data_IF_544813277943
#
_entry.id   IF_544813277943
#
_cell.length_a   1.000
_cell.length_b   1.000
_cell.length_c   1.000
_cell.angle_alpha   90.00
_cell.angle_beta   90.00
_cell.angle_gamma   90.00
#
_symmetry.space_group_name_H-M   'P 1'
#
loop_
_entity.id
_entity.type
_entity.pdbx_description
1 polymer ?
#
# COMPACT_ATOMS: atom_id res chain seq x y z
N UNK A 1 37.76 9.76 -6.49
CA UNK A 1 37.37 11.11 -6.03
C UNK A 1 36.20 10.62 -5.26
N UNK A 2 35.70 10.70 -3.92
CA UNK A 2 34.69 10.05 -3.04
C UNK A 2 33.40 10.79 -3.45
N UNK A 3 32.46 10.55 -3.86
CA UNK A 3 31.23 11.01 -4.21
C UNK A 3 30.62 11.16 -2.45
N UNK A 4 30.65 12.13 -2.20
CA UNK A 4 30.20 12.81 -0.94
C UNK A 4 28.13 12.27 -1.23
N UNK A 5 28.39 10.97 -0.32
CA UNK A 5 26.57 10.42 -0.15
C UNK A 5 26.16 11.56 0.33
N UNK A 6 25.05 12.17 -0.36
CA UNK A 6 24.40 13.40 0.11
C UNK A 6 23.16 12.84 1.13
N UNK A 7 23.79 12.98 2.66
CA UNK A 7 23.13 11.99 3.76
C UNK A 7 21.42 12.66 3.31
N UNK A 8 20.38 12.01 3.82
CA UNK A 8 19.08 12.78 3.74
C UNK A 8 19.11 13.88 5.37
N UNK A 9 18.24 14.49 5.02
CA UNK A 9 17.81 15.28 5.98
C UNK A 9 16.19 14.46 6.78
N UNK A 10 16.50 14.20 7.88
CA UNK A 10 15.42 13.98 8.45
C UNK A 10 14.08 14.15 7.61
N UNK A 11 13.71 15.24 7.31
CA UNK A 11 12.29 15.87 6.72
C UNK A 11 12.33 14.88 5.38
N UNK A 12 13.62 14.55 4.95
CA UNK A 12 13.36 14.35 3.53
C UNK A 12 13.24 12.52 3.54
N UNK A 13 13.98 12.22 4.64
CA UNK A 13 13.39 10.62 5.15
C UNK A 13 11.59 10.76 5.12
N UNK A 14 11.51 11.66 6.28
CA UNK A 14 9.87 11.12 6.62
C UNK A 14 9.23 11.25 5.94
N UNK A 15 9.52 11.85 4.57
CA UNK A 15 8.80 12.36 3.59
C UNK A 15 8.46 11.23 2.44
N UNK A 16 9.20 10.27 1.99
CA UNK A 16 9.30 9.25 1.47
C UNK A 16 8.83 7.67 2.24
N UNK A 17 9.31 7.67 3.71
CA UNK A 17 8.74 6.70 4.29
C UNK A 17 7.07 7.16 4.69
N UNK A 18 6.57 8.65 4.96
CA UNK A 18 5.12 8.63 4.79
C UNK A 18 4.28 8.34 3.43
N UNK A 19 4.56 9.00 2.46
CA UNK A 19 4.65 8.41 1.49
C UNK A 19 3.56 7.30 1.19
N UNK A 20 4.85 5.88 1.69
CA UNK A 20 4.55 5.07 1.43
C UNK A 20 3.58 4.27 2.79
N UNK A 21 3.58 5.13 3.56
CA UNK A 21 2.76 4.62 4.61
C UNK A 21 0.99 4.92 4.12
N UNK A 22 1.11 6.54 3.63
CA UNK A 22 -0.12 6.25 3.03
C UNK A 22 -0.87 5.68 1.92
N UNK A 23 0.04 5.39 0.87
CA UNK A 23 -0.17 4.45 -0.21
C UNK A 23 -1.12 3.12 0.34
N UNK A 24 -0.44 2.51 1.48
CA UNK A 24 -0.68 1.54 1.85
C UNK A 24 -2.18 1.53 2.65
N UNK A 25 -2.49 2.83 3.02
CA UNK A 25 -3.58 2.84 3.82
C UNK A 25 -4.52 2.69 2.83
N UNK A 26 -4.70 3.24 1.84
CA UNK A 26 -5.49 3.85 0.51
C UNK A 26 -6.40 2.08 0.02
N UNK A 27 -5.26 1.16 -0.35
CA UNK A 27 -4.78 -0.17 -0.71
C UNK A 27 -5.28 -1.10 0.33
N UNK A 28 -5.36 -0.84 1.68
CA UNK A 28 -5.78 -1.94 2.97
C UNK A 28 -7.26 -1.44 3.36
N UNK A 29 -7.97 -0.17 2.72
CA UNK A 29 -8.95 0.55 3.72
C UNK A 29 -9.72 -0.43 3.02
N UNK A 30 -10.15 -0.60 1.50
CA UNK A 30 -10.97 -1.48 0.94
C UNK A 30 -11.16 -2.58 1.35
N UNK A 31 -10.06 -3.56 1.47
CA UNK A 31 -9.90 -4.86 1.84
C UNK A 31 -10.72 -5.00 3.28
N UNK A 32 -10.57 -3.92 4.61
CA UNK A 32 -10.86 -3.80 5.65
C UNK A 32 -12.68 -3.84 5.80
N UNK A 33 -12.98 -2.92 4.62
CA UNK A 33 -14.44 -2.53 4.21
C UNK A 33 -14.47 -3.57 2.85
N UNK A 34 -14.69 -4.72 3.03
CA UNK A 34 -14.54 -5.27 2.04
C UNK A 34 -16.19 -5.81 1.76
N UNK A 35 -16.96 -6.24 3.48
CA UNK A 35 -18.33 -6.75 3.47
C UNK A 35 -19.41 -6.07 2.64
N UNK A 36 -18.94 -4.73 3.15
CA UNK A 36 -19.77 -3.07 2.79
C UNK A 36 -19.38 -3.01 1.26
N UNK A 37 -18.60 -3.08 1.05
CA UNK A 37 -18.18 -2.55 -0.90
C UNK A 37 -18.79 -4.14 -1.39
N UNK A 38 -19.12 -5.15 -1.12
CA UNK A 38 -19.56 -6.03 -1.33
C UNK A 38 -20.96 -6.32 -1.85
N UNK A 39 -21.52 -5.86 -0.60
CA UNK A 39 -22.95 -5.10 -0.92
C UNK A 39 -23.29 -4.19 -1.55
N UNK A 40 -22.48 -3.29 -1.98
CA UNK A 40 -22.66 -2.47 -2.99
C UNK A 40 -22.66 -2.83 -3.85
N UNK A 41 -21.36 -3.30 -4.57
CA UNK A 41 -21.62 -3.06 -5.77
C UNK A 41 -21.16 -4.66 -6.68
N UNK A 42 -21.64 -5.73 -5.35
CA UNK A 42 -22.09 -7.24 -6.04
C UNK A 42 -23.27 -7.23 -5.34
N UNK A 43 -24.23 -6.70 -5.61
CA UNK A 43 -25.68 -7.62 -5.17
C UNK A 43 -26.01 -8.27 -6.08
N UNK A 44 -27.19 -9.52 -5.51
CA UNK A 44 -27.54 -10.83 -6.50
C UNK A 44 -26.84 -12.23 -5.87
N UNK A 45 -25.68 -11.86 -5.46
CA UNK A 45 -25.03 -13.43 -4.91
C UNK A 45 -25.36 -12.65 -3.27
N UNK A 46 -25.32 -14.56 -2.73
CA UNK A 46 -25.10 -14.47 -1.00
C UNK A 46 -23.71 -13.54 -0.85
N UNK A 47 -24.35 -13.45 0.75
CA UNK A 47 -23.06 -12.67 1.82
C UNK A 47 -21.61 -13.20 1.40
N UNK A 48 -21.25 -14.26 1.47
CA UNK A 48 -20.21 -14.97 1.15
C UNK A 48 -20.23 -14.69 -0.32
N UNK A 49 -20.51 -14.99 -1.26
CA UNK A 49 -20.76 -14.89 -2.40
C UNK A 49 -20.34 -13.32 -3.40
N UNK A 50 -21.08 -12.42 -2.57
CA UNK A 50 -20.63 -11.03 -2.40
C UNK A 50 -19.36 -10.20 -1.84
N UNK A 51 -18.58 -10.96 -1.13
CA UNK A 51 -17.34 -11.08 -0.36
C UNK A 51 -16.23 -11.49 -1.01
N UNK A 52 -16.67 -12.41 -1.66
CA UNK A 52 -15.70 -13.55 -2.65
C UNK A 52 -15.53 -12.63 -3.68
N UNK A 53 -16.24 -11.88 -4.62
CA UNK A 53 -16.03 -10.71 -5.53
C UNK A 53 -15.27 -9.71 -5.18
N UNK A 54 -15.90 -9.40 -3.82
CA UNK A 54 -14.95 -8.35 -3.38
C UNK A 54 -13.05 -8.10 -3.26
N UNK A 55 -12.91 -10.20 -2.80
CA UNK A 55 -11.71 -10.14 -1.95
C UNK A 55 -11.12 -10.48 -3.58
N UNK A 56 -11.87 -10.77 -3.98
CA UNK A 56 -10.89 -11.07 -5.66
C UNK A 56 -10.86 -9.54 -6.54
N UNK A 57 -11.51 -8.99 -6.34
CA UNK A 57 -11.17 -7.41 -7.05
C UNK A 57 -10.27 -7.10 -5.98
N UNK A 58 -10.10 -7.29 -4.94
CA UNK A 58 -8.97 -6.64 -4.27
C UNK A 58 -7.38 -7.06 -4.52
N UNK A 59 -7.75 -8.58 -4.53
CA UNK A 59 -6.85 -9.36 -5.43
C UNK A 59 -6.07 -8.77 -6.91
N UNK A 60 -6.85 -8.72 -7.87
CA UNK A 60 -6.88 -8.13 -9.36
C UNK A 60 -5.56 -7.10 -9.03
N UNK A 61 -5.70 -6.01 -8.08
CA UNK A 61 -4.72 -4.94 -8.31
C UNK A 61 -3.10 -5.85 -7.26
N UNK A 62 -2.84 -6.39 -7.31
CA UNK A 62 -1.82 -7.54 -6.90
C UNK A 62 -1.17 -7.84 -8.65
N UNK A 63 -1.83 -8.10 -9.38
CA UNK A 63 -1.69 -8.67 -11.18
C UNK A 63 -0.87 -7.46 -11.83
N UNK A 64 -1.44 -6.31 -11.48
CA UNK A 64 -1.19 -5.22 -12.22
C UNK A 64 0.54 -4.42 -11.51
N UNK A 65 0.62 -5.26 -10.43
CA UNK A 65 1.88 -4.56 -10.04
C UNK A 65 3.21 -4.91 -10.60
N UNK A 66 3.38 -6.33 -11.41
CA UNK A 66 4.62 -6.26 -11.89
C UNK A 66 4.57 -5.62 -13.16
N UNK A 67 3.48 -5.09 -14.01
CA UNK A 67 3.01 -4.22 -15.00
C UNK A 67 3.52 -3.31 -14.88
N UNK A 68 3.74 -2.59 -13.33
CA UNK A 68 3.14 -0.93 -13.33
C UNK A 68 5.12 -0.78 -12.78
N UNK A 69 5.42 -1.94 -12.10
CA UNK A 69 6.91 -1.81 -12.08
C UNK A 69 7.60 -1.92 -13.47
N UNK A 70 7.46 -3.02 -14.14
CA UNK A 70 8.65 -3.21 -15.53
C UNK A 70 8.34 -2.01 -16.42
N UNK A 71 7.02 -1.20 -16.39
CA UNK A 71 6.81 0.10 -17.23
C UNK A 71 7.38 0.95 -16.47
N UNK A 72 7.19 1.68 -15.29
CA UNK A 72 7.62 2.81 -14.28
C UNK A 72 8.92 2.81 -13.75
N UNK A 73 9.59 1.62 -13.62
CA UNK A 73 10.29 1.42 -13.16
C UNK A 73 11.66 1.80 -14.51
N UNK A 74 12.03 1.50 -15.64
CA UNK A 74 12.49 1.96 -16.87
C UNK A 74 12.37 3.46 -17.11
N UNK A 75 10.96 3.83 -17.12
CA UNK A 75 10.46 5.40 -17.06
C UNK A 75 11.25 6.38 -16.36
N UNK A 76 11.21 5.44 -14.82
CA UNK A 76 11.59 6.71 -14.02
C UNK A 76 13.44 6.57 -13.88
N UNK A 77 14.01 5.48 -14.50
CA UNK A 77 15.30 5.58 -15.31
C UNK A 77 15.78 6.49 -16.00
N UNK A 78 14.59 6.95 -17.17
CA UNK A 78 15.18 7.71 -18.33
C UNK A 78 14.57 9.38 -17.63
N UNK A 79 13.30 9.29 -17.36
CA UNK A 79 12.59 10.87 -17.07
C UNK A 79 13.10 11.21 -15.86
N UNK A 80 13.34 10.48 -14.41
CA UNK A 80 13.81 10.72 -13.79
C UNK A 80 12.99 10.47 -12.46
N UNK A 81 13.57 9.44 -11.68
CA UNK A 81 12.80 8.82 -10.18
C UNK A 81 11.53 9.61 -9.52
N UNK A 82 11.76 11.16 -9.33
CA UNK A 82 10.67 12.00 -8.93
C UNK A 82 9.91 12.03 -9.92
N UNK A 83 9.62 12.25 -11.04
CA UNK A 83 8.51 12.67 -11.74
C UNK A 83 7.85 11.32 -12.57
N UNK A 84 8.35 9.78 -12.25
CA UNK A 84 7.88 8.80 -12.22
C UNK A 84 7.09 8.61 -10.76
N UNK A 85 7.63 8.64 -9.90
CA UNK A 85 7.01 9.14 -8.80
C UNK A 85 5.52 9.68 -8.33
N UNK A 86 5.83 11.28 -9.32
CA UNK A 86 4.50 12.09 -9.15
C UNK A 86 3.20 11.31 -9.95
N UNK A 87 4.25 10.59 -10.99
CA UNK A 87 2.80 10.15 -12.02
C UNK A 87 2.30 8.99 -11.44
N UNK A 88 2.79 8.33 -10.44
CA UNK A 88 2.09 7.17 -9.87
C UNK A 88 1.28 8.08 -8.58
N UNK A 89 1.84 8.58 -8.06
CA UNK A 89 0.97 9.64 -7.30
C UNK A 89 -0.67 9.89 -7.72
N UNK A 90 -0.51 10.36 -9.11
CA UNK A 90 -1.69 10.79 -9.58
C UNK A 90 -2.48 9.77 -10.11
N UNK A 91 -1.70 8.87 -10.64
CA UNK A 91 -2.96 7.58 -11.03
C UNK A 91 -3.05 6.93 -9.82
N UNK A 92 -2.96 6.96 -8.60
CA UNK A 92 -3.03 6.30 -7.43
C UNK A 92 -4.49 7.67 -6.76
N UNK A 93 -4.33 9.31 -6.85
CA UNK A 93 -5.67 9.47 -6.49
C UNK A 93 -7.14 9.66 -7.08
N UNK A 94 -6.15 9.69 -8.74
CA UNK A 94 -7.34 9.19 -9.30
C UNK A 94 -8.18 7.83 -8.93
N UNK A 95 -7.91 6.75 -9.27
CA UNK A 95 -7.85 5.78 -8.88
C UNK A 95 -9.24 6.02 -7.74
N UNK A 96 -8.53 6.08 -6.27
CA UNK A 96 -9.21 6.19 -5.28
C UNK A 96 -9.86 7.04 -5.54
N UNK A 97 -10.27 8.22 -5.54
CA UNK A 97 -11.13 9.26 -5.94
C UNK A 97 -12.54 8.51 -6.67
N UNK A 98 -12.37 8.01 -7.90
CA UNK A 98 -12.71 7.11 -8.97
C UNK A 98 -13.56 6.29 -8.11
N UNK A 99 -13.14 5.57 -7.31
CA UNK A 99 -13.82 4.09 -6.29
C UNK A 99 -14.67 5.08 -5.36
N UNK A 100 -13.99 5.85 -5.04
CA UNK A 100 -15.21 6.31 -3.71
C UNK A 100 -16.21 7.07 -4.72
N UNK A 101 -16.75 7.63 -6.02
CA UNK A 101 -17.48 8.54 -6.59
C UNK A 101 -18.16 7.29 -7.59
N UNK A 102 -17.55 6.08 -7.40
CA UNK A 102 -18.64 5.16 -8.27
C UNK A 102 -19.97 5.04 -7.71
N UNK A 103 -21.12 5.18 -8.46
CA UNK A 103 -22.26 4.88 -8.15
C UNK A 103 -22.26 3.02 -7.86
N UNK A 104 -23.71 2.80 -6.76
CA UNK A 104 -23.87 1.70 -6.71
C UNK A 104 -24.45 1.07 -7.57
N UNK A 105 -24.29 -0.69 -7.59
CA UNK A 105 -25.25 -1.50 -8.21
C UNK A 105 -26.40 -0.74 -8.76
N UNK A 106 -27.05 -0.43 -7.97
CA UNK A 106 -28.44 -0.18 -7.79
C UNK A 106 -28.83 1.17 -8.86
N UNK A 107 -27.79 1.77 -8.75
CA UNK A 107 -27.81 3.05 -9.44
C UNK A 107 -27.84 3.40 -11.46
N UNK A 108 -26.46 2.07 -11.60
CA UNK A 108 -25.66 2.14 -12.87
C UNK A 108 -25.69 0.29 -13.47
N UNK A 109 -26.30 -0.30 -12.91
CA UNK A 109 -26.30 -1.79 -12.88
C UNK A 109 -24.49 -2.31 -12.96
N UNK A 110 -24.54 -3.14 -13.93
CA UNK A 110 -23.29 -3.86 -13.70
C UNK A 110 -22.03 -3.15 -14.30
N UNK A 111 -21.69 -1.61 -14.86
CA UNK A 111 -21.00 -0.41 -14.73
C UNK A 111 -20.35 -0.47 -13.56
N UNK A 112 -20.97 -0.75 -12.54
CA UNK A 112 -20.48 -0.50 -11.37
C UNK A 112 -19.41 -1.59 -10.71
N UNK A 113 -19.65 -2.59 -10.73
CA UNK A 113 -18.63 -3.45 -10.57
C UNK A 113 -17.36 -3.44 -11.69
N UNK A 114 -17.65 -3.15 -12.65
CA UNK A 114 -16.80 -3.11 -13.84
C UNK A 114 -15.34 -1.70 -13.46
N UNK A 115 -16.11 -0.57 -13.42
CA UNK A 115 -15.10 0.30 -13.04
C UNK A 115 -14.64 0.19 -11.47
N UNK A 116 -14.97 -0.32 -10.53
CA UNK A 116 -14.39 -1.08 -9.22
C UNK A 116 -13.09 -1.57 -9.55
N UNK A 117 -13.18 -2.90 -10.70
CA UNK A 117 -12.23 -3.76 -10.51
C UNK A 117 -11.17 -2.81 -11.88
N UNK A 118 -11.79 -1.34 -12.76
CA UNK A 118 -10.71 -0.92 -13.14
C UNK A 118 -9.64 0.02 -12.34
N UNK A 119 -10.46 0.88 -11.51
CA UNK A 119 -9.71 1.50 -10.63
C UNK A 119 -8.70 1.15 -10.24
N UNK A 120 -9.15 -0.64 -9.12
CA UNK A 120 -8.36 -1.20 -8.65
C UNK A 120 -6.93 -2.06 -9.55
N UNK A 121 -7.62 -2.16 -10.91
CA UNK A 121 -6.31 -2.26 -11.76
C UNK A 121 -5.07 -1.27 -11.93
N UNK A 122 -5.61 0.22 -12.25
CA UNK A 122 -5.19 1.25 -12.39
C UNK A 122 -4.19 1.45 -11.08
N UNK A 123 -4.45 1.60 -9.76
CA UNK A 123 -3.95 1.35 -8.09
C UNK A 123 -3.16 0.36 -8.02
N UNK A 124 -3.08 -0.93 -8.13
CA UNK A 124 -2.10 -1.81 -8.37
C UNK A 124 -1.01 -1.67 -9.64
N UNK A 125 -0.99 -1.12 -10.80
CA UNK A 125 -0.10 -0.98 -11.29
C UNK A 125 0.62 0.19 -10.97
N UNK A 126 0.02 1.46 -10.46
CA UNK A 126 0.91 2.54 -9.92
C UNK A 126 1.67 2.36 -8.59
N UNK A 127 1.06 1.43 -7.77
CA UNK A 127 2.01 0.98 -6.29
C UNK A 127 2.53 -0.02 -6.58
N UNK A 128 2.58 -0.83 -7.84
CA UNK A 128 3.65 -1.38 -8.37
C UNK A 128 5.17 -0.59 -8.99
N UNK A 129 4.60 0.21 -9.46
CA UNK A 129 5.48 1.53 -10.16
C UNK A 129 6.47 1.92 -9.00
N UNK A 130 5.77 1.78 -8.27
CA UNK A 130 6.59 2.85 -6.90
C UNK A 130 7.67 2.23 -5.84
N UNK A 131 7.35 1.10 -5.27
CA UNK A 131 8.04 0.26 -4.16
C UNK A 131 9.20 0.03 -4.32
N UNK A 132 9.69 -0.54 -5.11
CA UNK A 132 11.42 -0.65 -5.70
C UNK A 132 11.85 0.45 -5.86
N UNK A 133 11.52 1.79 -6.61
CA UNK A 133 12.65 2.96 -5.95
C UNK A 133 12.88 3.73 -4.90
N UNK A 134 11.70 3.38 -4.23
CA UNK A 134 11.28 3.84 -2.67
C UNK A 134 12.81 2.92 -2.02
N UNK A 135 12.21 1.78 -1.85
CA UNK A 135 13.05 1.65 -1.05
C UNK A 135 14.61 1.23 -1.64
N UNK A 136 14.96 1.27 -2.69
CA UNK A 136 16.34 1.53 -3.24
C UNK A 136 16.59 2.74 -3.07
N UNK A 137 16.06 3.94 -2.92
CA UNK A 137 16.39 5.44 -2.35
C UNK A 137 17.01 5.62 -1.27
N UNK A 138 16.13 4.52 0.13
CA UNK A 138 16.34 4.69 1.15
C UNK A 138 17.67 3.75 1.72
N UNK A 139 17.98 2.76 0.68
CA UNK A 139 19.17 1.45 1.18
C UNK A 139 20.05 2.69 0.35
N UNK A 140 20.33 3.87 -0.44
CA UNK A 140 21.29 4.45 -1.22
C UNK A 140 21.50 5.98 -0.70
N UNK A 141 20.74 6.02 0.63
CA UNK A 141 20.56 7.09 1.30
C UNK A 141 20.95 7.02 2.58
N UNK A 142 20.77 5.33 3.05
CA UNK A 142 21.27 5.04 4.10
C UNK A 142 23.47 4.66 4.56
N UNK A 143 23.59 5.05 5.71
CA UNK A 143 25.09 4.49 5.91
C UNK A 143 24.56 2.98 5.90
N UNK A 144 26.01 2.06 5.47
CA UNK A 144 26.17 0.56 5.82
C UNK A 144 25.59 -0.04 6.99
N UNK A 145 25.91 0.78 8.03
CA UNK A 145 25.72 0.47 9.62
C UNK A 145 24.03 0.59 9.83
N UNK A 146 23.19 1.21 9.04
CA UNK A 146 21.93 1.79 9.29
C UNK A 146 20.95 1.19 7.88
N UNK A 147 21.57 0.83 7.21
CA UNK A 147 20.36 0.07 5.94
C UNK A 147 19.43 -0.95 6.44
N UNK A 148 19.08 -1.37 7.30
CA UNK A 148 18.55 -2.16 7.99
C UNK A 148 17.49 -1.48 8.91
N UNK A 149 17.41 -0.38 9.46
CA UNK A 149 16.86 0.38 10.23
C UNK A 149 16.41 1.30 8.76
N UNK A 150 16.48 1.83 8.04
CA UNK A 150 16.20 2.77 7.24
C UNK A 150 14.84 2.32 6.36
N UNK A 151 15.46 1.13 5.85
CA UNK A 151 14.63 -0.19 5.24
C UNK A 151 13.18 -0.46 6.50
N UNK A 152 13.32 -0.89 7.66
CA UNK A 152 12.36 -1.03 8.36
C UNK A 152 11.23 0.04 8.86
N UNK A 153 12.12 1.53 8.55
CA UNK A 153 11.25 2.27 8.71
C UNK A 153 10.13 2.40 8.07
N UNK A 154 10.45 2.03 6.54
CA UNK A 154 9.23 1.74 5.56
C UNK A 154 8.63 0.84 6.02
N UNK A 155 8.78 -0.39 6.61
CA UNK A 155 7.61 -1.76 6.84
C UNK A 155 6.45 -0.87 8.41
N UNK A 156 7.68 -0.23 9.24
CA UNK A 156 6.79 0.68 10.16
C UNK A 156 5.35 1.86 9.76
N UNK A 157 5.67 2.51 8.62
CA UNK A 157 4.81 3.12 8.17
C UNK A 157 3.78 2.91 7.73
N UNK A 158 4.10 1.26 6.45
CA UNK A 158 2.88 -0.23 6.19
C UNK A 158 2.10 -0.24 7.94
N UNK A 159 2.70 -0.14 8.72
CA UNK A 159 2.22 -0.53 9.90
C UNK A 159 1.41 0.24 10.57
N UNK A 160 1.72 1.48 9.90
CA UNK A 160 1.23 2.44 10.99
C UNK A 160 -0.04 2.98 9.88
N UNK A 161 -0.34 2.75 8.81
CA UNK A 161 -1.40 2.66 7.75
C UNK A 161 -2.23 1.62 8.47
N UNK A 162 -1.91 0.40 8.66
CA UNK A 162 -2.60 -0.65 9.38
C UNK A 162 -3.36 0.12 10.71
N UNK A 163 -2.72 0.46 11.60
CA UNK A 163 -3.31 0.90 12.62
C UNK A 163 -4.22 2.06 12.38
N UNK A 164 -3.79 3.02 11.53
CA UNK A 164 -4.69 4.20 10.95
C UNK A 164 -5.96 3.75 10.58
N UNK A 165 -5.68 2.91 9.82
CA UNK A 165 -7.38 2.18 8.66
C UNK A 165 -8.02 1.32 9.79
N UNK A 166 -7.47 0.77 11.35
CA UNK A 166 -8.11 -0.32 12.10
C UNK A 166 -8.63 1.53 12.88
N UNK A 167 -8.25 2.31 13.78
CA UNK A 167 -8.66 3.47 14.31
C UNK A 167 -9.75 4.03 13.53
N UNK A 168 -9.99 3.99 12.28
CA UNK A 168 -10.84 4.81 11.37
C UNK A 168 -12.45 4.26 11.47
N UNK A 169 -11.65 2.47 11.18
CA UNK A 169 -12.53 1.45 11.07
C UNK A 169 -13.46 1.34 12.28
N UNK A 170 -12.35 1.35 13.48
CA UNK A 170 -13.20 1.37 14.75
C UNK A 170 -13.89 2.48 15.06
N UNK A 171 -13.79 3.62 14.84
CA UNK A 171 -14.43 4.83 15.20
C UNK A 171 -15.88 4.67 14.19
N UNK A 172 -15.58 5.04 12.94
CA UNK A 172 -16.71 4.50 12.11
C UNK A 172 -17.63 3.51 12.54
N UNK A 173 -17.48 2.44 12.68
CA UNK A 173 -18.65 1.17 13.50
C UNK A 173 -18.79 1.48 14.69
N UNK A 174 -18.37 2.06 15.66
CA UNK A 174 -18.83 2.92 16.99
C UNK A 174 -19.72 4.00 16.78
N UNK A 175 -19.34 5.28 15.66
CA UNK A 175 -20.68 6.65 15.30
C UNK A 175 -21.40 5.87 14.75
N UNK A 176 -21.38 5.29 13.82
CA UNK A 176 -22.49 4.38 12.48
C UNK A 176 -23.35 3.67 12.74
N UNK A 177 -24.40 3.18 12.55
CA UNK A 177 -25.24 1.97 12.66
C UNK A 177 -24.56 1.55 11.22
N UNK A 178 -24.80 0.05 11.15
CA UNK A 178 -24.24 -1.12 10.21
C UNK A 178 -24.98 -1.15 8.95
N UNK A 179 -26.01 -0.46 9.03
CA UNK A 179 -26.80 0.31 7.68
C UNK A 179 -25.99 1.57 6.99
N UNK A 180 -25.44 2.37 8.16
CA UNK A 180 -25.23 3.69 7.37
C UNK A 180 -23.56 3.57 7.05
N UNK A 181 -23.00 2.35 7.60
CA UNK A 181 -21.71 1.92 7.49
C UNK A 181 -21.67 1.36 6.23
N UNK A 182 -22.56 0.05 5.51
CA UNK A 182 -22.94 -0.02 4.87
C UNK A 182 -23.19 0.80 3.49
N UNK A 183 -24.12 1.81 3.50
CA UNK A 183 -24.37 2.58 2.63
C UNK A 183 -23.07 3.50 2.25
N UNK A 184 -22.44 4.42 3.11
CA UNK A 184 -22.21 5.85 2.72
C UNK A 184 -20.60 5.52 3.64
N UNK A 185 -20.16 5.01 4.66
CA UNK A 185 -19.65 5.25 6.04
C UNK A 185 -18.08 4.59 5.29
N UNK A 186 -18.01 3.19 4.52
CA UNK A 186 -16.61 2.74 4.18
C UNK A 186 -16.40 3.78 3.06
N UNK A 187 -17.06 4.76 2.48
CA UNK A 187 -17.01 5.86 1.27
C UNK A 187 -15.88 6.72 2.29
N UNK A 188 -16.33 7.38 3.13
CA UNK A 188 -15.59 8.02 4.01
C UNK A 188 -14.24 7.85 4.58
N UNK A 189 -14.38 6.44 4.53
CA UNK A 189 -12.64 6.04 5.33
C UNK A 189 -12.10 5.86 3.95
N UNK A 190 -12.47 5.88 2.82
CA UNK A 190 -11.58 6.05 1.71
C UNK A 190 -11.31 7.31 1.28
N UNK A 191 -12.34 8.23 1.56
CA UNK A 191 -12.08 9.62 1.33
C UNK A 191 -11.11 10.40 2.03
N UNK A 192 -11.07 9.74 3.15
CA UNK A 192 -9.52 10.27 4.20
C UNK A 192 -8.77 9.56 3.46
N UNK A 193 -8.25 8.63 2.30
CA UNK A 193 -7.44 8.08 1.34
C UNK A 193 -7.11 9.18 0.59
N UNK A 194 -8.23 9.89 -0.07
CA UNK A 194 -7.85 11.25 -0.48
C UNK A 194 -7.34 11.95 -0.55
N UNK A 195 -7.26 12.50 0.58
CA UNK A 195 -6.83 13.81 1.12
C UNK A 195 -5.25 13.69 1.53
N UNK A 196 -4.71 12.53 1.67
CA UNK A 196 -3.29 12.20 1.60
C UNK A 196 -2.60 12.17 0.57
N UNK A 197 -3.46 12.28 -0.64
CA UNK A 197 -2.86 12.57 -2.17
C UNK A 197 -2.38 13.99 -2.34
N UNK A 198 -3.00 14.74 -1.97
CA UNK A 198 -2.56 15.96 -2.22
C UNK A 198 -1.23 16.37 -0.87
N UNK A 199 -1.28 15.93 -0.15
CA UNK A 199 -0.50 15.79 1.11
C UNK A 199 1.35 15.19 0.58
N UNK A 200 0.85 13.99 -0.19
CA UNK A 200 2.21 13.12 -0.67
C UNK A 200 2.88 14.06 -1.75
N UNK A 201 1.93 14.50 -2.97
CA UNK A 201 2.81 15.57 -3.66
C UNK A 201 3.27 16.81 -2.95
N UNK A 202 3.03 17.23 -2.12
CA UNK A 202 3.47 18.48 -1.58
C UNK A 202 4.83 18.08 -1.45
N UNK A 203 5.02 17.36 0.01
CA UNK A 203 6.01 16.36 0.26
C UNK A 203 7.09 15.99 -0.38
N UNK A 204 6.75 15.16 -1.14
CA UNK A 204 7.58 14.93 -2.75
C UNK A 204 8.12 15.66 -3.76
N UNK A 205 7.10 16.72 -3.70
CA UNK A 205 7.87 18.01 -4.90
C UNK A 205 8.89 18.65 -4.12
N UNK A 206 9.53 18.69 -2.77
CA UNK A 206 10.59 19.14 -2.56
C UNK A 206 11.47 17.69 -2.00
N UNK A 207 11.51 16.76 -2.61
CA UNK A 207 12.40 16.29 -2.89
C UNK A 207 13.73 16.59 -3.53
N UNK A 208 14.63 15.82 -3.43
CA UNK A 208 15.51 16.63 -4.44
C UNK A 208 15.33 15.69 -5.95
N UNK A 209 15.76 15.59 -7.22
CA UNK A 209 15.91 14.20 -7.98
C UNK A 209 17.54 13.42 -7.28
N UNK A 210 17.47 12.77 -7.35
CA UNK A 210 18.67 11.58 -6.95
C UNK A 210 19.02 10.64 -7.85
N UNK A 211 18.30 11.03 -9.19
CA UNK A 211 18.97 10.10 -10.35
C UNK A 211 20.33 10.85 -10.87
N UNK A 212 21.28 10.63 -10.73
CA UNK A 212 22.67 10.63 -10.85
C UNK A 212 22.73 10.28 -12.72
N UNK A 213 22.74 10.62 -13.74
CA UNK A 213 22.80 10.02 -15.33
C UNK A 213 24.07 9.55 -15.25
N UNK A 214 23.42 8.26 -14.43
CA UNK A 214 24.99 6.84 -14.78
C UNK A 214 24.95 6.60 -16.53
N UNK A 215 25.67 7.09 -16.94
CA UNK A 215 26.42 6.54 -18.24
C UNK A 215 25.65 5.13 -18.53
N UNK A 216 25.20 4.94 -19.96
CA UNK A 216 24.68 3.44 -19.24
C UNK A 216 25.30 2.28 -19.67
N UNK A 217 26.15 1.61 -18.61
CA UNK A 217 26.57 0.64 -18.59
C UNK A 217 25.40 -0.35 -18.05
N UNK A 218 25.36 -1.46 -19.11
CA UNK A 218 24.47 -2.71 -19.52
C UNK A 218 25.13 -3.46 -18.38
N UNK A 219 23.57 -3.90 -17.34
CA UNK A 219 23.70 -4.33 -15.98
C UNK A 219 24.07 -5.23 -16.25
N UNK A 220 25.49 -5.86 -15.82
CA UNK A 220 26.18 -7.39 -16.21
C UNK A 220 25.01 -8.55 -15.93
N UNK A 221 24.85 -9.24 -16.33
CA UNK A 221 24.18 -11.10 -16.24
C UNK A 221 24.28 -10.99 -14.83
N UNK A 222 23.27 -11.25 -14.22
CA UNK A 222 23.11 -12.10 -12.89
C UNK A 222 23.96 -13.09 -12.76
N UNK A 223 24.96 -13.36 -11.83
CA UNK A 223 25.67 -14.58 -11.76
C UNK A 223 24.55 -16.01 -11.39
N UNK A 224 24.93 -16.95 -11.46
CA UNK A 224 23.90 -18.04 -10.84
C UNK A 224 23.87 -17.64 -9.07
N UNK A 225 24.79 -17.58 -8.44
CA UNK A 225 24.91 -17.25 -6.78
C UNK A 225 23.61 -15.71 -6.55
N UNK A 226 23.68 -15.42 -7.42
CA UNK A 226 22.83 -13.78 -6.91
C UNK A 226 21.11 -14.28 -7.45
N UNK A 227 21.23 -15.04 -8.47
CA UNK A 227 20.01 -15.85 -8.76
C UNK A 227 19.26 -16.35 -8.18
N UNK A 228 20.04 -17.86 -7.32
CA UNK A 228 19.69 -18.23 -6.21
C UNK A 228 19.56 -17.41 -5.11
N UNK A 229 20.17 -16.42 -4.69
CA UNK A 229 19.86 -15.35 -3.39
C UNK A 229 19.04 -14.87 -3.70
N UNK A 230 18.69 -14.39 -5.35
CA UNK A 230 17.22 -13.48 -5.91
C UNK A 230 15.83 -14.44 -5.11
N UNK A 231 16.21 -16.22 -5.77
CA UNK A 231 14.78 -16.61 -5.42
C UNK A 231 14.59 -16.80 -4.03
N UNK A 232 15.41 -17.11 -3.49
CA UNK A 232 15.09 -17.00 -1.84
C UNK A 232 14.35 -16.47 -1.27
N UNK A 233 15.11 -14.75 -1.47
CA UNK A 233 14.66 -13.73 -1.07
C UNK A 233 13.19 -13.26 -1.62
N UNK A 234 13.03 -13.84 -3.15
CA UNK A 234 11.43 -13.74 -3.53
C UNK A 234 10.34 -14.93 -3.09
N UNK A 235 11.32 -15.68 -2.29
CA UNK A 235 10.08 -16.98 -1.70
C UNK A 235 9.98 -16.36 -0.30
N UNK A 236 10.69 -15.95 0.70
CA UNK A 236 10.65 -14.99 1.68
C UNK A 236 9.61 -14.25 2.13
N UNK A 237 9.95 -13.33 0.74
CA UNK A 237 8.99 -12.15 1.13
C UNK A 237 7.53 -12.39 0.64
N UNK A 238 7.85 -13.52 -0.22
CA UNK A 238 5.89 -14.11 -0.34
C UNK A 238 5.34 -14.50 0.79
N UNK A 239 6.17 -15.15 1.17
CA UNK A 239 5.82 -15.65 3.20
C UNK A 239 5.30 -14.92 3.47
N UNK A 240 6.22 -14.02 3.97
CA UNK A 240 5.94 -12.58 4.60
C UNK A 240 4.84 -12.08 4.38
N UNK A 241 4.62 -12.01 3.07
CA UNK A 241 3.78 -11.28 2.22
C UNK A 241 2.07 -12.14 2.60
N UNK A 242 2.18 -13.08 2.47
CA UNK A 242 1.03 -13.90 2.72
C UNK A 242 0.71 -13.87 4.24
N UNK A 243 1.32 -14.28 5.02
CA UNK A 243 1.47 -13.85 6.69
C UNK A 243 0.57 -13.08 6.62
N UNK A 244 0.80 -11.84 6.50
CA UNK A 244 0.38 -10.08 6.32
C UNK A 244 -0.93 -9.81 6.12
N UNK A 245 -1.13 -10.17 4.83
CA UNK A 245 -2.15 -10.43 4.68
C UNK A 245 -3.36 -11.60 5.04
N UNK A 246 -2.55 -12.65 5.37
CA UNK A 246 -3.92 -13.49 6.01
C UNK A 246 -3.68 -12.96 7.77
N UNK A 247 -3.24 -12.00 8.05
CA UNK A 247 -3.32 -11.02 9.49
C UNK A 247 -4.50 -10.28 9.26
N UNK A 248 -4.34 -9.56 8.13
CA UNK A 248 -5.29 -8.39 7.72
C UNK A 248 -6.72 -8.97 7.34
N UNK A 249 -7.13 -10.40 7.12
CA UNK A 249 -7.88 -10.62 6.93
C UNK A 249 -9.02 -10.97 8.22
N UNK A 250 -8.23 -11.33 9.22
CA UNK A 250 -8.44 -11.74 10.58
C UNK A 250 -9.82 -10.59 11.21
N UNK A 251 -10.17 -9.13 9.99
CA UNK A 251 -10.47 -8.54 10.60
C UNK A 251 -12.25 -9.60 10.00
N UNK A 252 -11.88 -9.68 8.87
CA UNK A 252 -13.18 -9.57 7.78
C UNK A 252 -13.94 -11.50 8.36
N UNK A 253 -12.83 -12.24 8.75
CA UNK A 253 -13.56 -13.59 9.62
C UNK A 253 -13.84 -13.39 10.68
N UNK A 254 -13.72 -12.14 11.35
CA UNK A 254 -14.03 -12.23 12.25
C UNK A 254 -15.44 -11.97 12.52
N UNK A 255 -16.05 -10.68 11.44
CA UNK A 255 -17.21 -10.12 11.40
C UNK A 255 -18.15 -11.12 10.82
N UNK A 256 -17.37 -11.40 9.57
CA UNK A 256 -18.48 -12.59 8.73
C UNK A 256 -18.37 -13.58 9.56
N UNK A 257 -17.38 -14.11 9.61
CA UNK A 257 -17.90 -15.88 10.40
C UNK A 257 -17.69 -16.00 11.60
N UNK A 258 -17.50 -15.62 12.53
CA UNK A 258 -17.38 -16.00 13.96
C UNK A 258 -18.78 -14.31 14.13
N UNK A 259 -19.55 -13.48 13.49
CA UNK A 259 -20.10 -12.82 13.76
C UNK A 259 -19.98 -11.57 15.37
N UNK A 260 -18.81 -11.31 15.26
CA UNK A 260 -18.14 -10.22 16.28
C UNK A 260 -18.66 -9.07 15.47
N UNK A 261 -18.66 -7.84 16.37
CA UNK A 261 -19.12 -6.83 16.15
C UNK A 261 -17.81 -6.22 15.64
N UNK A 262 -18.24 -5.05 14.37
CA UNK A 262 -16.90 -4.66 13.46
C UNK A 262 -16.16 -4.04 14.41
N UNK A 263 -16.27 -2.90 15.39
CA UNK A 263 -15.64 -2.26 16.40
C UNK A 263 -14.28 -3.19 17.30
N UNK A 264 -14.64 -4.30 17.68
CA UNK A 264 -13.98 -5.62 18.29
C UNK A 264 -13.04 -5.72 16.96
N UNK A 265 -13.64 -6.12 16.07
CA UNK A 265 -12.60 -7.06 14.60
C UNK A 265 -11.67 -5.60 14.36
N UNK A 266 -11.97 -4.82 14.25
CA UNK A 266 -10.97 -3.35 14.09
C UNK A 266 -10.07 -3.41 15.24
N UNK A 267 -9.95 -3.26 16.30
CA UNK A 267 -9.90 -3.01 17.68
C UNK A 267 -8.77 -4.49 17.10
N UNK A 268 -8.57 -5.33 16.82
CA UNK A 268 -7.88 -6.23 16.77
C UNK A 268 -6.95 -5.76 15.51
N UNK A 269 -7.35 -5.18 14.90
CA UNK A 269 -6.20 -4.78 13.43
C UNK A 269 -5.46 -3.90 14.70
N UNK A 270 -5.87 -2.80 15.08
CA UNK A 270 -5.20 -1.36 15.96
C UNK A 270 -3.81 -2.78 16.62
N UNK A 271 -4.23 -3.49 17.49
CA UNK A 271 -3.10 -3.91 18.19
C UNK A 271 -2.05 -4.60 17.38
N UNK A 272 -2.36 -5.05 16.17
CA UNK A 272 -1.67 -5.44 15.23
C UNK A 272 -0.50 -4.65 14.50
N UNK A 273 -1.32 -3.72 14.10
CA UNK A 273 -0.58 -2.10 13.50
C UNK A 273 0.23 -1.36 14.34
N UNK A 274 -0.10 -1.38 16.20
CA UNK A 274 0.36 -0.81 16.96
C UNK A 274 1.90 -1.51 17.19
N UNK A 275 1.78 -2.97 17.28
CA UNK A 275 2.95 -4.19 17.29
C UNK A 275 3.68 -3.92 16.23
N UNK A 276 3.31 -3.77 15.06
CA UNK A 276 3.98 -4.01 14.09
C UNK A 276 5.11 -1.96 13.85
N UNK A 277 3.95 -0.99 14.03
CA UNK A 277 4.79 0.65 14.37
C UNK A 277 6.23 -0.11 15.16
N UNK A 278 6.10 -0.38 16.19
CA UNK A 278 6.89 -0.68 17.21
C UNK A 278 8.10 -1.77 17.07
N UNK A 279 8.00 -2.73 16.65
CA UNK A 279 8.98 -3.90 16.41
C UNK A 279 9.52 -4.07 15.02
N UNK A 280 9.15 -3.46 14.11
CA UNK A 280 9.80 -3.17 12.36
C UNK A 280 11.38 -2.59 12.91
N UNK A 281 11.04 -0.60 13.59
CA UNK A 281 12.54 -0.57 13.44
C UNK A 281 13.18 -1.37 14.45
N UNK A 282 12.75 -1.78 15.61
CA UNK A 282 13.83 -2.68 16.74
C UNK A 282 14.41 -3.83 15.79
N UNK A 283 13.24 -4.98 15.01
CA UNK A 283 14.33 -5.66 13.78
C UNK A 283 15.21 -4.86 12.79
N UNK A 284 14.60 -3.36 12.52
CA UNK A 284 15.96 -3.29 11.46
C UNK A 284 17.62 -2.61 12.38
N UNK A 285 16.91 -2.21 13.69
CA UNK A 285 18.35 -2.15 14.40
C UNK A 285 19.05 -2.73 14.67
N UNK A 286 18.46 -4.69 14.85
CA UNK A 286 19.14 -5.53 15.36
C UNK A 286 19.68 -6.23 14.19
N UNK A 287 19.23 -5.94 12.79
CA UNK A 287 19.58 -6.19 11.84
C UNK A 287 21.02 -5.43 11.64
N UNK A 288 21.29 -4.58 11.59
CA UNK A 288 22.36 -3.56 11.30
C UNK A 288 23.54 -3.85 12.88
N UNK A 289 23.08 -4.80 13.15
CA UNK A 289 24.20 -5.17 14.25
C UNK A 289 24.75 -6.98 14.43
N UNK A 290 23.85 -7.62 13.26
CA UNK A 290 24.55 -8.51 13.25
C UNK A 290 25.05 -8.53 12.01
#
# INVERSE_FOLDING_TARGET
MSSERRKLTIPQLAAVVAGNGLEFYDFLIFGFFAIQIGQCFFPGHDATGSLLLTLATFGVGFVTRPLGGAVIGPLGDRIGRKPAMLFCFGLMGFSILGLVLTPSYASIGIAAPILVVLFRLLQGFALGGEVGPATAFLMEAATPERRGLYVSLQFATQQAAILTAGLVGMLLSNLLSDQALADWGWRVAMALGVLVVPFALILRRRLPETLEHKSETAFPRPSRAQMRIGFFAVLTLAAATVATYTMNYMNIFGSHTLGLPAAETFGAVVVAGSCGVLFNPVGGWVSDRL
#
